data_IF_514213313821
#
_entry.id   IF_514213313821
#
_cell.length_a   1.000
_cell.length_b   1.000
_cell.length_c   1.000
_cell.angle_alpha   90.00
_cell.angle_beta   90.00
_cell.angle_gamma   90.00
#
_symmetry.space_group_name_H-M   'P 1'
#
loop_
_entity.id
_entity.type
_entity.pdbx_description
1 polymer ?
#
# COMPACT_ATOMS: atom_id res chain seq x y z
N UNK A 1 -8.50 -12.43 24.46
CA UNK A 1 -7.45 -11.06 24.89
C UNK A 1 -6.27 -10.90 24.51
N UNK A 2 -6.02 -11.19 23.40
CA UNK A 2 -4.67 -10.86 22.31
C UNK A 2 -4.63 -10.71 20.98
N UNK A 3 -5.67 -9.85 20.18
CA UNK A 3 -6.22 -10.11 18.86
C UNK A 3 -5.29 -8.76 18.05
N UNK A 4 -4.25 -7.88 19.36
CA UNK A 4 -3.59 -7.30 18.92
C UNK A 4 -2.27 -7.09 17.81
N UNK A 5 -1.59 -8.47 18.79
CA UNK A 5 -0.26 -8.56 18.70
C UNK A 5 0.17 -9.62 16.95
N UNK A 6 -0.58 -10.05 16.69
CA UNK A 6 -0.70 -11.56 15.78
C UNK A 6 0.06 -10.57 14.32
N UNK A 7 -0.15 -9.21 13.60
CA UNK A 7 0.18 -8.73 12.50
C UNK A 7 1.37 -7.24 12.73
N UNK A 8 2.17 -6.95 14.34
CA UNK A 8 2.58 -6.16 14.31
C UNK A 8 4.11 -6.37 14.32
N UNK A 9 4.60 -7.45 14.03
CA UNK A 9 5.92 -8.40 14.16
C UNK A 9 6.22 -7.99 12.50
N UNK A 10 5.64 -8.13 11.40
CA UNK A 10 6.08 -8.81 10.17
C UNK A 10 5.66 -7.66 9.38
N UNK A 11 7.00 -6.42 9.50
CA UNK A 11 7.56 -6.16 8.42
C UNK A 11 7.11 -5.30 7.03
N UNK A 12 5.83 -5.48 6.81
CA UNK A 12 5.21 -4.92 5.95
C UNK A 12 5.00 -3.19 5.94
N UNK A 13 5.51 -2.25 5.56
CA UNK A 13 5.16 -0.84 5.22
C UNK A 13 3.27 -0.52 5.72
N UNK A 14 2.71 -0.08 5.85
CA UNK A 14 1.49 -0.06 6.40
C UNK A 14 0.51 -0.02 4.75
N UNK A 15 1.29 0.59 3.30
CA UNK A 15 0.86 0.71 2.36
C UNK A 15 0.65 -0.87 1.63
N UNK A 16 1.57 -1.78 2.21
CA UNK A 16 1.57 -2.84 1.65
C UNK A 16 0.48 -3.89 1.67
N UNK A 17 -0.33 -3.44 2.69
CA UNK A 17 -1.22 -4.12 3.44
C UNK A 17 -2.81 -4.20 2.69
N UNK A 18 -2.46 -3.10 1.74
CA UNK A 18 -3.81 -2.43 1.15
C UNK A 18 -4.43 -3.20 0.02
N UNK A 19 -5.49 -3.91 0.37
CA UNK A 19 -6.18 -4.62 -0.82
C UNK A 19 -5.88 -4.16 -2.10
N UNK A 20 -5.30 -5.18 -3.25
CA UNK A 20 -5.06 -4.93 -4.15
C UNK A 20 -6.03 -5.37 -5.34
N UNK A 21 -7.37 -5.82 -5.17
CA UNK A 21 -7.94 -6.38 -6.20
C UNK A 21 -8.79 -5.43 -6.38
N UNK A 22 -9.04 -4.23 -6.34
CA UNK A 22 -9.77 -2.92 -7.02
C UNK A 22 -8.94 -2.17 -7.81
N UNK A 23 -9.52 -1.66 -8.91
CA UNK A 23 -9.05 -1.16 -10.27
C UNK A 23 -8.22 0.30 -10.21
N UNK A 24 -8.71 1.21 -8.91
CA UNK A 24 -8.33 2.17 -8.22
C UNK A 24 -6.39 1.73 -7.62
N UNK A 25 -6.37 0.69 -6.96
CA UNK A 25 -5.16 -0.24 -6.34
C UNK A 25 -4.39 -0.44 -7.78
N UNK A 26 -4.87 -1.20 -8.38
CA UNK A 26 -4.13 -1.59 -9.54
C UNK A 26 -3.79 -0.38 -9.83
N UNK A 27 -4.52 0.07 -10.39
CA UNK A 27 -3.95 1.67 -11.21
C UNK A 27 -2.74 2.24 -10.73
N UNK A 28 -2.78 2.31 -8.97
CA UNK A 28 -2.11 3.30 -8.31
C UNK A 28 -0.32 2.61 -8.10
N UNK A 29 -0.42 0.94 -8.14
CA UNK A 29 0.56 0.43 -8.50
C UNK A 29 1.05 0.46 -9.60
N UNK A 30 0.56 0.30 -10.68
CA UNK A 30 1.23 0.62 -11.76
C UNK A 30 1.75 2.16 -12.22
N UNK A 31 1.53 3.03 -11.58
CA UNK A 31 1.98 4.19 -11.34
C UNK A 31 3.69 4.85 -10.51
N UNK A 32 3.47 3.28 -9.93
CA UNK A 32 4.72 3.48 -8.76
C UNK A 32 6.07 3.45 -9.66
N UNK A 33 7.11 4.15 -9.06
CA UNK A 33 8.59 3.95 -9.69
C UNK A 33 9.06 2.77 -9.59
N UNK A 34 9.55 2.45 -10.37
CA UNK A 34 10.30 0.81 -10.60
C UNK A 34 10.88 0.01 -9.35
N UNK A 35 11.61 1.52 -8.50
CA UNK A 35 12.25 0.87 -7.19
C UNK A 35 11.14 0.62 -5.87
N UNK A 36 10.19 1.28 -6.18
CA UNK A 36 9.56 1.25 -5.07
C UNK A 36 8.82 0.19 -5.31
N UNK A 37 8.23 -0.54 -6.60
CA UNK A 37 7.28 -1.75 -6.90
C UNK A 37 8.40 -2.31 -6.69
N UNK A 38 9.54 -2.85 -6.72
CA UNK A 38 10.83 -4.04 -6.63
C UNK A 38 10.59 -3.91 -5.00
N UNK A 39 10.77 -2.68 -4.25
CA UNK A 39 10.70 -3.23 -2.55
C UNK A 39 9.88 -3.44 -2.09
N UNK A 40 8.57 -3.01 -2.69
CA UNK A 40 7.42 -3.29 -2.44
C UNK A 40 7.07 -4.88 -1.98
N UNK A 41 7.46 -5.90 -3.64
CA UNK A 41 7.39 -7.19 -3.96
C UNK A 41 8.59 -7.54 -2.98
N UNK A 42 9.39 -7.13 -3.02
CA UNK A 42 10.29 -8.24 -2.15
C UNK A 42 10.41 -7.76 -0.31
N UNK A 43 9.63 -7.01 -0.06
CA UNK A 43 9.24 -6.53 1.05
C UNK A 43 8.04 -7.71 1.43
N UNK A 44 6.73 -7.75 0.41
CA UNK A 44 6.21 -9.13 1.26
C UNK A 44 6.26 -10.28 0.94
N UNK A 45 7.19 -10.82 -0.16
CA UNK A 45 7.96 -12.24 -0.19
C UNK A 45 8.41 -12.81 1.37
N UNK A 46 9.72 -11.56 1.71
CA UNK A 46 10.01 -11.97 2.61
C UNK A 46 9.20 -11.93 4.17
N UNK A 47 7.86 -11.34 3.96
CA UNK A 47 6.93 -10.91 5.09
C UNK A 47 6.33 -12.86 5.29
N UNK A 48 5.69 -13.76 3.97
CA UNK A 48 5.29 -14.19 3.13
C UNK A 48 6.26 -15.83 3.94
N UNK A 49 7.55 -15.26 3.25
CA UNK A 49 8.43 -16.30 3.85
C UNK A 49 8.73 -16.42 5.21
N UNK A 50 9.01 -15.69 6.24
CA UNK A 50 8.88 -15.22 7.57
C UNK A 50 7.28 -16.05 8.20
N UNK A 51 5.82 -15.92 7.63
CA UNK A 51 4.74 -16.25 7.88
C UNK A 51 4.32 -17.74 8.15
N UNK A 52 5.70 -18.26 6.87
CA UNK A 52 5.67 -19.70 6.57
C UNK A 52 6.32 -20.22 7.47
N UNK A 53 7.44 -19.73 7.44
CA UNK A 53 8.22 -20.32 8.50
C UNK A 53 8.47 -20.43 10.04
N UNK A 54 6.83 -19.41 10.44
CA UNK A 54 6.73 -19.63 12.05
C UNK A 54 7.89 -18.53 12.52
N UNK A 55 8.59 -17.10 11.92
CA UNK A 55 9.68 -17.13 12.04
C UNK A 55 9.69 -15.34 12.27
N UNK A 56 9.79 -14.68 13.08
CA UNK A 56 10.28 -13.32 12.94
C UNK A 56 11.41 -12.71 12.38
N UNK A 57 11.47 -11.49 11.67
CA UNK A 57 12.94 -11.27 11.46
C UNK A 57 13.49 -10.78 12.55
N UNK A 58 15.15 -10.43 12.24
CA UNK A 58 15.95 -10.15 12.87
C UNK A 58 15.44 -8.45 13.57
N UNK A 59 15.71 -8.20 14.73
CA UNK A 59 15.58 -6.53 15.24
C UNK A 59 15.73 -5.76 14.36
N UNK A 60 17.12 -5.93 13.98
CA UNK A 60 17.78 -4.79 13.18
C UNK A 60 17.57 -4.73 10.99
N UNK A 61 16.60 -5.63 11.06
CA UNK A 61 15.92 -5.62 9.72
C UNK A 61 14.36 -5.43 9.79
N UNK A 62 14.22 -5.10 11.02
CA UNK A 62 12.76 -4.56 11.48
C UNK A 62 12.25 -3.47 11.00
N UNK A 63 11.26 -3.02 10.08
CA UNK A 63 11.03 -1.66 9.71
C UNK A 63 10.45 -0.82 10.37
N UNK A 64 11.43 0.63 11.00
CA UNK A 64 11.76 1.46 12.18
C UNK A 64 10.13 2.36 12.00
N UNK A 65 9.42 3.01 13.15
CA UNK A 65 8.40 3.35 12.68
C UNK A 65 9.01 4.84 11.90
N UNK A 66 9.57 5.46 11.78
CA UNK A 66 10.02 6.53 10.83
C UNK A 66 10.76 6.15 9.31
N UNK A 67 10.49 4.84 9.24
CA UNK A 67 10.22 4.24 7.96
C UNK A 67 9.36 4.09 6.85
N UNK A 68 8.42 3.59 7.86
CA UNK A 68 7.04 3.28 7.71
C UNK A 68 6.50 4.51 7.16
N UNK A 69 7.18 4.61 5.56
CA UNK A 69 6.07 6.42 4.76
C UNK A 69 5.38 5.79 3.61
N UNK A 70 4.36 6.60 3.73
CA UNK A 70 3.23 6.11 2.66
C UNK A 70 3.84 6.69 1.54
N UNK A 71 3.81 5.20 0.96
CA UNK A 71 4.43 4.99 -0.93
C UNK A 71 3.68 4.87 -1.94
N UNK A 72 2.24 4.35 -1.61
CA UNK A 72 0.99 4.36 -2.46
C UNK A 72 -0.26 4.58 -2.20
N UNK A 73 -0.50 5.17 -0.83
CA UNK A 73 -1.95 5.82 -0.61
C UNK A 73 -1.23 7.44 -1.11
N UNK A 74 -0.68 7.81 -1.31
CA UNK A 74 -0.62 9.35 -2.19
C UNK A 74 -1.05 9.14 -3.21
N UNK A 75 -0.84 8.13 -4.01
CA UNK A 75 -1.47 7.65 -5.50
C UNK A 75 -2.87 7.22 -5.92
N UNK A 76 -3.22 6.56 -4.53
CA UNK A 76 -4.26 5.72 -4.27
C UNK A 76 -5.23 7.36 -4.43
N UNK A 77 -5.45 8.21 -3.04
CA UNK A 77 -6.03 9.76 -3.25
C UNK A 77 -6.09 10.16 -4.52
N UNK A 78 -4.83 10.28 -5.19
CA UNK A 78 -4.22 11.19 -6.43
C UNK A 78 -5.56 10.31 -7.79
N UNK A 79 -5.23 9.02 -7.66
CA UNK A 79 -6.29 8.48 -8.83
C UNK A 79 -7.93 8.86 -7.76
N UNK A 80 -8.18 9.16 -6.98
CA UNK A 80 -9.30 8.91 -6.68
C UNK A 80 -10.12 10.09 -6.72
N UNK A 81 -9.08 11.61 -6.50
CA UNK A 81 -9.18 12.77 -6.69
C UNK A 81 -9.74 13.16 -8.32
N UNK A 82 -8.68 12.38 -9.35
CA UNK A 82 -8.99 12.70 -10.49
C UNK A 82 -10.32 11.67 -10.87
N UNK A 83 -10.65 11.03 -10.66
CA UNK A 83 -11.83 9.70 -11.25
C UNK A 83 -13.21 10.95 -10.51
N UNK A 84 -13.11 11.39 -9.28
CA UNK A 84 -13.91 12.52 -8.62
C UNK A 84 -13.97 13.75 -9.56
N UNK A 85 -13.10 14.17 -10.01
CA UNK A 85 -12.65 15.50 -11.25
C UNK A 85 -13.22 15.08 -11.78
N UNK A 86 -13.13 14.15 -12.73
CA UNK A 86 -14.30 13.61 -14.25
C UNK A 86 -15.71 13.56 -13.67
N UNK A 87 -15.72 13.16 -13.19
CA UNK A 87 -17.85 12.86 -12.52
C UNK A 87 -18.25 13.99 -12.35
N UNK A 88 -17.38 15.07 -11.67
CA UNK A 88 -17.94 16.38 -11.69
C UNK A 88 -18.19 17.04 -13.12
N UNK A 89 -17.00 16.86 -13.98
CA UNK A 89 -16.88 17.25 -15.32
C UNK A 89 -17.87 16.99 -16.02
N UNK A 90 -17.95 15.70 -16.22
CA UNK A 90 -19.20 14.75 -17.04
C UNK A 90 -20.54 15.19 -16.82
N UNK A 91 -21.30 15.63 -15.49
CA UNK A 91 -22.01 16.09 -14.99
C UNK A 91 -22.93 17.42 -14.72
N UNK A 92 -21.73 18.61 -15.29
CA UNK A 92 -21.78 19.63 -14.97
C UNK A 92 -22.89 20.27 -16.38
N UNK A 93 -23.69 20.44 -15.98
CA UNK A 93 -25.15 21.80 -16.91
C UNK A 93 -24.66 23.16 -16.59
N UNK A 94 -24.52 23.36 -17.73
CA UNK A 94 -23.83 25.24 -18.00
C UNK A 94 -25.18 25.57 -18.20
N UNK A 95 -25.68 26.71 -17.25
CA UNK A 95 -26.99 27.37 -17.58
C UNK A 95 -26.16 28.97 -18.66
N UNK A 96 -26.86 29.17 -19.57
CA UNK A 96 -27.03 30.19 -20.66
C UNK A 96 -27.43 31.43 -19.82
#
# INVERSE_FOLDING_TARGET
>A
MDSQHGHQLTITSADDLIPEETETVQKALKRLPPKEAYDRVFRIRRAFQCSISHNLLPAAEQVKPEEDVEYLSPIIRAIEKEAAERADLDNLVVKR
#
